data_IF_147399041034
#
_entry.id   IF_147399041034
#
_cell.length_a   1.000
_cell.length_b   1.000
_cell.length_c   1.000
_cell.angle_alpha   90.00
_cell.angle_beta   90.00
_cell.angle_gamma   90.00
#
_symmetry.space_group_name_H-M   'P 1'
#
loop_
_entity.id
_entity.type
_entity.pdbx_description
1 polymer ?
#
# COMPACT_ATOMS: atom_id res chain seq x y z
N UNK A 1 -15.60 20.48 30.25
CA UNK A 1 -14.40 19.16 30.38
C UNK A 1 -13.00 20.09 29.41
N UNK A 2 -13.75 19.77 27.98
CA UNK A 2 -12.61 19.51 27.44
C UNK A 2 -11.82 21.18 27.05
N UNK A 3 -12.20 21.74 27.65
CA UNK A 3 -11.57 23.63 27.61
C UNK A 3 -10.43 23.93 28.51
N UNK A 4 -10.90 22.97 29.75
CA UNK A 4 -10.11 23.38 30.92
C UNK A 4 -9.22 21.63 30.65
N UNK A 5 -9.14 20.84 30.55
CA UNK A 5 -8.09 19.77 29.93
C UNK A 5 -7.15 20.31 28.90
N UNK A 6 -7.36 21.16 28.26
CA UNK A 6 -6.38 21.39 26.64
C UNK A 6 -6.14 22.97 27.06
N UNK A 7 -6.35 23.70 28.04
CA UNK A 7 -5.98 24.90 28.67
C UNK A 7 -6.59 26.48 27.19
N UNK A 8 -6.73 25.56 26.45
CA UNK A 8 -7.47 26.74 25.23
C UNK A 8 -8.77 26.27 24.50
N UNK A 9 -9.29 27.53 24.03
CA UNK A 9 -10.63 27.90 23.01
C UNK A 9 -10.41 26.82 21.68
N UNK A 10 -9.23 26.96 21.25
CA UNK A 10 -8.68 26.17 19.70
C UNK A 10 -8.80 24.72 19.91
N UNK A 11 -7.75 24.76 20.88
CA UNK A 11 -7.23 22.86 21.65
C UNK A 11 -8.60 22.16 21.31
N UNK A 12 -9.68 23.00 22.61
CA UNK A 12 -10.99 22.40 23.14
C UNK A 12 -12.01 22.14 21.90
N UNK A 13 -11.95 23.33 21.15
CA UNK A 13 -12.98 23.07 19.87
C UNK A 13 -12.72 21.78 18.90
N UNK A 14 -11.19 21.73 18.71
CA UNK A 14 -10.72 20.77 17.87
C UNK A 14 -11.01 19.45 18.54
N UNK A 15 -10.66 19.24 19.85
CA UNK A 15 -10.65 17.77 20.79
C UNK A 15 -12.22 17.55 20.79
N UNK A 16 -13.21 18.73 20.67
CA UNK A 16 -14.49 18.39 20.62
C UNK A 16 -15.35 18.01 19.47
N UNK A 17 -14.82 18.37 18.42
CA UNK A 17 -14.93 18.09 17.15
C UNK A 17 -15.15 16.74 16.78
N UNK A 18 -13.59 16.55 16.99
CA UNK A 18 -12.60 14.92 16.88
C UNK A 18 -13.88 13.83 17.75
N UNK A 19 -14.11 14.22 18.80
CA UNK A 19 -14.79 13.32 19.56
C UNK A 19 -16.18 13.12 19.26
N UNK A 20 -16.62 13.91 18.82
CA UNK A 20 -18.13 13.87 18.15
C UNK A 20 -17.70 13.09 16.76
N UNK A 21 -17.08 13.46 15.96
CA UNK A 21 -16.94 12.65 15.00
C UNK A 21 -16.75 11.05 14.54
N UNK A 22 -15.53 10.63 16.04
CA UNK A 22 -15.53 9.44 16.35
C UNK A 22 -16.54 8.59 17.30
N UNK A 23 -17.57 9.75 17.80
CA UNK A 23 -18.66 9.19 18.49
C UNK A 23 -20.07 8.31 17.03
N UNK A 24 -20.01 9.33 16.16
CA UNK A 24 -20.96 9.18 15.25
C UNK A 24 -20.46 7.91 14.26
N UNK A 25 -19.26 7.55 14.61
CA UNK A 25 -18.29 6.67 13.79
C UNK A 25 -18.74 4.98 14.46
N UNK A 26 -18.80 5.16 15.58
CA UNK A 26 -19.19 4.58 16.46
C UNK A 26 -20.29 2.86 16.35
N UNK A 27 -20.18 1.95 16.26
CA UNK A 27 -21.24 1.01 15.74
C UNK A 27 -21.77 0.54 17.42
N UNK A 28 -23.52 0.80 17.44
CA UNK A 28 -24.00 -0.14 17.99
C UNK A 28 -24.30 0.32 19.28
N UNK A 29 -24.64 1.82 19.84
CA UNK A 29 -24.60 2.60 20.77
C UNK A 29 -25.91 2.91 20.83
N UNK A 30 -27.39 2.22 21.50
CA UNK A 30 -28.73 2.58 21.32
C UNK A 30 -29.16 3.29 22.65
N UNK A 31 -28.20 3.20 23.21
CA UNK A 31 -28.66 3.76 25.07
C UNK A 31 -27.45 5.35 25.34
N UNK A 32 -28.43 5.97 25.77
CA UNK A 32 -28.51 7.50 25.70
C UNK A 32 -26.96 7.15 26.99
N UNK A 33 -27.13 6.70 27.92
CA UNK A 33 -26.63 6.75 29.51
C UNK A 33 -25.22 6.18 28.67
N UNK A 34 -24.97 5.09 27.89
CA UNK A 34 -23.81 4.12 27.14
C UNK A 34 -22.77 5.52 26.64
N UNK A 35 -23.96 5.96 25.54
CA UNK A 35 -23.31 6.64 24.71
C UNK A 35 -22.30 8.24 25.46
N UNK A 36 -22.91 9.02 26.64
CA UNK A 36 -22.78 9.77 27.45
C UNK A 36 -21.03 9.13 28.27
N UNK A 37 -20.88 8.36 28.14
CA UNK A 37 -20.21 7.53 29.31
C UNK A 37 -18.92 7.28 28.14
N UNK A 38 -18.89 6.84 26.91
CA UNK A 38 -18.64 6.81 25.72
C UNK A 38 -17.82 8.21 25.49
N UNK A 39 -18.77 9.41 25.21
CA UNK A 39 -18.20 9.86 24.98
C UNK A 39 -17.47 11.03 25.67
N UNK A 40 -17.66 10.82 27.16
CA UNK A 40 -16.72 11.22 28.02
C UNK A 40 -15.77 10.76 28.05
N UNK A 41 -15.40 9.20 28.26
CA UNK A 41 -14.28 8.50 27.52
C UNK A 41 -13.41 8.86 26.37
N UNK A 42 -13.96 9.35 25.17
CA UNK A 42 -13.68 9.34 24.24
C UNK A 42 -12.40 11.14 24.04
N UNK A 43 -13.22 11.63 25.25
CA UNK A 43 -12.54 13.14 24.76
C UNK A 43 -11.87 13.49 25.73
N UNK A 44 -11.56 12.48 26.81
CA UNK A 44 -10.86 12.80 28.00
C UNK A 44 -9.52 12.63 27.07
N UNK A 45 -9.82 10.80 26.35
CA UNK A 45 -8.43 10.31 25.87
C UNK A 45 -8.01 11.59 25.29
N UNK A 46 -8.93 11.77 24.15
CA UNK A 46 -7.62 13.04 22.98
C UNK A 46 -6.99 13.99 23.88
N UNK A 47 -8.17 14.68 24.90
CA UNK A 47 -7.48 16.09 25.97
C UNK A 47 -5.85 15.67 26.05
N UNK A 48 -5.84 14.31 26.81
CA UNK A 48 -4.80 13.48 27.17
C UNK A 48 -3.59 13.66 26.28
N UNK A 49 -4.16 13.52 24.70
CA UNK A 49 -3.01 13.67 23.81
C UNK A 49 -2.83 15.12 22.88
N UNK A 50 -3.19 16.07 23.43
CA UNK A 50 -3.39 17.77 23.38
C UNK A 50 -3.03 18.01 24.13
N UNK A 51 -1.60 18.21 24.79
CA UNK A 51 -1.06 19.45 26.17
C UNK A 51 -1.22 20.28 26.05
N UNK A 52 -1.86 20.96 27.31
CA UNK A 52 -2.38 21.95 27.03
C UNK A 52 -0.82 23.50 27.16
N UNK A 53 -0.78 23.87 25.81
CA UNK A 53 0.23 24.87 25.52
C UNK A 53 -0.32 26.09 25.89
N UNK A 54 -1.17 26.74 26.33
CA UNK A 54 -1.33 27.74 27.16
C UNK A 54 -2.38 28.11 28.77
N UNK A 55 -2.04 28.67 29.38
CA UNK A 55 -2.31 29.15 30.92
C UNK A 55 -4.13 29.08 31.03
N UNK A 56 -4.60 28.90 31.72
CA UNK A 56 -5.84 29.04 32.13
C UNK A 56 -5.92 29.97 32.84
N UNK A 57 -7.37 31.08 32.90
CA UNK A 57 -7.53 32.33 33.57
C UNK A 57 -7.32 31.89 34.90
N UNK A 58 -6.87 32.41 35.97
CA UNK A 58 -6.63 32.70 37.86
C UNK A 58 -8.21 31.82 38.44
N UNK A 59 -9.01 31.43 38.44
CA UNK A 59 -9.40 30.47 38.99
C UNK A 59 -9.10 28.98 38.35
N UNK A 60 -9.54 28.97 37.12
CA UNK A 60 -9.30 27.63 36.36
C UNK A 60 -7.87 27.19 36.43
N UNK A 61 -7.00 27.95 36.54
CA UNK A 61 -5.34 27.83 36.70
C UNK A 61 -5.28 26.46 37.44
N UNK A 62 -5.89 26.79 38.83
CA UNK A 62 -5.86 25.83 40.21
C UNK A 62 -6.21 23.84 39.82
N UNK A 63 -6.94 23.63 39.01
CA UNK A 63 -7.07 22.53 38.14
C UNK A 63 -6.36 21.64 37.12
N UNK A 64 -5.04 22.94 37.00
CA UNK A 64 -4.13 22.35 36.22
C UNK A 64 -3.15 22.27 37.13
N UNK A 65 -2.85 22.53 38.42
CA UNK A 65 -1.94 21.99 39.74
C UNK A 65 -2.35 20.34 39.67
N UNK A 66 -3.50 20.15 39.58
CA UNK A 66 -3.63 18.13 39.60
C UNK A 66 -3.47 17.70 38.56
N UNK A 67 -2.80 16.58 38.94
CA UNK A 67 -2.15 15.49 37.87
C UNK A 67 -3.33 14.93 37.52
N UNK A 68 -3.05 14.07 36.35
CA UNK A 68 -4.34 13.00 35.59
C UNK A 68 -4.45 11.63 36.80
N UNK A 69 -4.95 10.84 36.75
CA UNK A 69 -6.49 11.37 36.58
C UNK A 69 -7.45 12.23 37.21
N UNK A 70 -7.03 12.80 38.66
CA UNK A 70 -7.46 13.40 39.61
C UNK A 70 -7.91 14.89 38.93
N UNK A 71 -7.35 15.73 38.48
CA UNK A 71 -7.95 16.43 37.09
C UNK A 71 -8.98 16.49 36.53
N UNK A 72 -9.13 15.61 35.70
CA UNK A 72 -10.45 14.56 34.99
C UNK A 72 -11.29 14.52 36.00
N UNK A 73 -11.03 14.19 37.39
CA UNK A 73 -12.32 13.45 37.69
C UNK A 73 -12.80 14.66 38.67
N UNK A 74 -11.79 15.89 39.05
CA UNK A 74 -12.35 17.13 39.19
C UNK A 74 -13.13 17.53 38.59
N UNK A 75 -12.74 18.04 37.37
CA UNK A 75 -13.91 18.29 36.25
C UNK A 75 -15.10 18.09 35.99
N UNK A 76 -14.91 16.99 35.81
CA UNK A 76 -16.31 15.74 35.90
C UNK A 76 -17.39 16.09 36.89
N UNK A 77 -17.15 15.69 37.95
CA UNK A 77 -17.57 16.28 39.64
C UNK A 77 -18.18 17.77 39.38
N UNK A 78 -17.34 18.68 39.51
CA UNK A 78 -17.92 20.02 39.45
C UNK A 78 -18.69 20.52 38.34
N UNK A 79 -18.43 20.14 37.16
CA UNK A 79 -19.50 20.31 36.29
C UNK A 79 -20.80 19.67 36.35
N UNK A 80 -20.78 18.82 37.14
CA UNK A 80 -22.25 17.65 37.70
C UNK A 80 -22.18 16.62 36.10
N UNK A 81 -21.33 16.07 35.54
CA UNK A 81 -21.20 15.63 34.33
C UNK A 81 -21.60 14.03 33.99
N UNK A 82 -21.46 13.58 35.31
CA UNK A 82 -21.24 12.27 35.45
C UNK A 82 -21.34 12.14 36.97
N UNK A 83 -22.11 11.37 37.71
CA UNK A 83 -22.00 11.12 39.57
C UNK A 83 -20.84 10.63 39.41
N UNK A 84 -20.81 10.01 41.12
CA UNK A 84 -19.40 9.57 41.52
C UNK A 84 -19.28 8.02 41.41
N UNK A 85 -19.96 7.64 41.15
CA UNK A 85 -19.88 6.26 40.56
C UNK A 85 -19.49 6.40 39.40
N UNK A 86 -19.72 6.87 37.94
CA UNK A 86 -19.87 7.01 37.35
C UNK A 86 -18.31 7.24 36.57
N UNK A 87 -18.06 8.23 37.38
CA UNK A 87 -16.41 9.03 37.46
C UNK A 87 -15.31 7.77 37.68
N UNK A 88 -15.83 7.14 39.09
CA UNK A 88 -14.96 6.09 38.88
C UNK A 88 -14.57 5.46 38.41
N UNK A 89 -15.89 4.83 37.56
CA UNK A 89 -15.92 3.49 36.37
C UNK A 89 -14.98 4.27 35.01
N UNK A 90 -15.37 5.36 34.56
CA UNK A 90 -15.05 6.08 33.58
C UNK A 90 -13.06 6.21 33.38
N UNK A 91 -12.76 6.63 34.87
CA UNK A 91 -11.16 6.98 34.96
C UNK A 91 -10.82 5.50 35.79
N UNK A 92 -11.20 4.64 36.54
CA UNK A 92 -10.95 3.31 37.13
C UNK A 92 -9.94 3.90 38.08
N UNK A 93 -10.92 4.51 38.82
CA UNK A 93 -9.97 5.25 40.40
C UNK A 93 -10.88 4.57 41.25
N UNK A 94 -10.40 4.20 42.68
CA UNK A 94 -11.17 3.50 43.99
C UNK A 94 -11.51 4.67 44.39
N UNK A 95 -11.24 5.95 44.75
CA UNK A 95 -11.87 7.07 45.14
C UNK A 95 -11.35 8.06 44.58
N UNK A 96 -12.91 9.09 44.52
CA UNK A 96 -12.75 10.20 44.32
C UNK A 96 -11.76 11.33 45.13
N UNK A 97 -10.88 12.16 44.24
CA UNK A 97 -10.34 13.26 45.20
C UNK A 97 -11.11 13.88 45.92
N UNK A 98 -10.69 14.30 47.49
CA UNK A 98 -11.64 14.91 48.09
C UNK A 98 -12.37 16.41 47.94
N UNK A 99 -13.42 16.77 47.69
CA UNK A 99 -13.77 18.16 47.71
C UNK A 99 -12.89 19.24 48.07
N UNK A 100 -12.21 19.98 47.44
CA UNK A 100 -11.28 21.35 47.79
C UNK A 100 -12.14 22.16 48.55
N UNK A 101 -11.67 22.55 49.20
CA UNK A 101 -12.50 23.80 50.25
C UNK A 101 -13.13 24.61 49.27
N UNK A 102 -14.63 24.72 49.06
CA UNK A 102 -15.62 25.68 48.31
C UNK A 102 -14.72 27.37 48.16
N UNK A 103 -14.19 27.26 46.59
CA UNK A 103 -13.64 28.17 46.26
C UNK A 103 -14.45 28.68 45.32
N UNK A 104 -15.37 29.99 46.01
CA UNK A 104 -16.34 30.47 45.02
C UNK A 104 -15.94 30.92 43.71
N UNK A 105 -14.65 31.56 43.82
CA UNK A 105 -14.13 32.34 42.45
C UNK A 105 -14.38 30.77 41.44
N UNK A 106 -13.65 29.65 41.71
CA UNK A 106 -13.96 28.89 40.82
C UNK A 106 -15.11 28.48 40.25
N UNK A 107 -16.17 28.11 41.19
CA UNK A 107 -17.72 27.79 40.91
C UNK A 107 -18.56 29.00 40.15
N UNK A 108 -18.13 30.01 40.37
CA UNK A 108 -18.36 31.41 39.27
C UNK A 108 -17.85 31.22 37.91
N UNK A 109 -16.53 30.70 38.22
CA UNK A 109 -15.87 30.97 36.60
C UNK A 109 -16.34 29.59 35.94
N UNK A 110 -16.57 28.70 36.85
CA UNK A 110 -17.42 27.13 35.65
C UNK A 110 -18.42 27.81 35.83
N UNK A 111 -19.36 28.28 36.30
CA UNK A 111 -20.91 28.89 36.04
C UNK A 111 -20.66 29.55 34.84
N UNK A 112 -19.65 30.20 34.52
CA UNK A 112 -19.55 31.71 33.59
C UNK A 112 -19.09 30.69 31.93
N UNK A 113 -18.83 29.38 32.12
CA UNK A 113 -18.18 28.98 30.91
C UNK A 113 -19.87 27.45 30.74
N UNK A 114 -20.81 27.56 31.49
CA UNK A 114 -21.64 26.73 31.17
C UNK A 114 -22.72 27.53 30.45
N UNK A 115 -23.44 26.81 29.20
CA UNK A 115 -24.37 27.63 28.37
C UNK A 115 -25.81 28.30 29.20
N UNK A 116 -26.08 29.52 29.28
CA UNK A 116 -27.28 29.87 29.89
C UNK A 116 -28.88 28.73 29.32
N UNK A 117 -29.76 29.03 29.77
CA UNK A 117 -30.70 27.95 29.25
C UNK A 117 -31.24 28.29 27.95
N UNK A 118 -30.74 29.58 27.60
CA UNK A 118 -31.13 29.89 26.39
C UNK A 118 -30.42 29.73 25.27
N UNK A 119 -29.07 29.58 25.40
CA UNK A 119 -28.20 29.11 25.09
C UNK A 119 -28.21 27.50 24.54
N UNK A 120 -28.30 26.83 25.54
CA UNK A 120 -28.61 25.75 25.66
C UNK A 120 -29.73 25.04 24.90
N UNK A 121 -31.04 25.80 24.88
CA UNK A 121 -32.23 24.97 24.26
C UNK A 121 -31.53 25.19 22.50
N UNK A 122 -31.21 26.67 22.00
CA UNK A 122 -30.21 26.51 20.94
C UNK A 122 -29.31 25.44 20.28
N UNK A 123 -28.87 25.28 21.04
CA UNK A 123 -27.79 24.14 20.86
C UNK A 123 -28.30 23.01 21.11
N UNK A 124 -29.54 22.89 21.52
CA UNK A 124 -30.09 21.32 21.28
C UNK A 124 -30.84 21.19 19.51
N UNK A 125 -31.55 22.56 19.51
CA UNK A 125 -32.28 22.77 18.37
C UNK A 125 -31.33 22.78 17.12
N UNK A 126 -30.14 23.33 17.41
CA UNK A 126 -29.29 23.42 16.46
C UNK A 126 -28.69 21.66 16.23
N UNK A 127 -28.41 21.33 17.65
CA UNK A 127 -28.20 19.61 17.27
C UNK A 127 -29.00 18.62 16.67
N UNK A 128 -30.28 19.01 16.86
CA UNK A 128 -31.61 18.17 16.35
C UNK A 128 -31.73 18.31 14.98
N UNK A 129 -31.42 19.68 14.22
CA UNK A 129 -31.14 19.89 12.75
C UNK A 129 -30.19 19.78 12.34
N UNK A 130 -28.75 19.26 12.66
CA UNK A 130 -27.77 18.36 12.23
C UNK A 130 -28.21 16.73 12.58
N UNK A 131 -28.34 16.67 13.49
CA UNK A 131 -28.92 15.29 13.55
C UNK A 131 -29.36 14.58 12.26
N UNK A 132 -30.48 15.30 12.61
CA UNK A 132 -31.87 15.17 11.68
C UNK A 132 -30.88 15.53 10.00
N UNK A 133 -29.85 16.03 9.40
CA UNK A 133 -29.34 16.45 8.39
C UNK A 133 -28.38 15.18 8.23
N UNK A 134 -27.25 14.44 9.60
CA UNK A 134 -26.26 13.14 9.62
C UNK A 134 -27.79 12.00 9.08
N UNK A 135 -29.17 11.65 9.49
CA UNK A 135 -29.61 11.00 9.35
C UNK A 135 -30.06 10.48 7.72
N UNK A 136 -30.03 11.67 7.31
CA UNK A 136 -30.43 11.98 5.86
C UNK A 136 -28.94 11.53 4.69
N UNK A 137 -27.64 11.50 5.42
CA UNK A 137 -26.47 10.65 5.07
C UNK A 137 -26.60 8.93 4.99
N UNK A 138 -27.36 8.60 4.75
CA UNK A 138 -27.63 7.10 3.35
C UNK A 138 -27.12 8.29 2.32
N UNK A 139 -25.77 7.35 2.24
CA UNK A 139 -24.88 7.63 0.41
C UNK A 139 -26.20 7.43 -0.29
N UNK A 140 -26.53 8.58 -0.86
CA UNK A 140 -27.37 8.99 -1.67
C UNK A 140 -26.58 8.37 -3.17
N UNK A 141 -27.03 7.51 -3.70
CA UNK A 141 -26.29 6.76 -4.73
C UNK A 141 -27.25 6.65 -5.80
N UNK A 142 -28.14 7.93 -5.54
CA UNK A 142 -28.95 8.75 -6.82
C UNK A 142 -28.09 10.08 -7.11
N UNK A 143 -27.34 10.53 -6.95
CA UNK A 143 -26.84 11.60 -7.87
C UNK A 143 -26.21 10.74 -8.75
N UNK A 144 -26.45 11.01 -10.27
CA UNK A 144 -26.14 10.09 -11.97
C UNK A 144 -24.78 10.98 -11.59
N UNK A 145 -24.39 11.87 -11.10
CA UNK A 145 -22.98 12.25 -11.46
C UNK A 145 -21.84 11.31 -10.53
N UNK A 146 -22.28 11.06 -9.56
CA UNK A 146 -21.47 10.39 -8.33
C UNK A 146 -21.28 8.91 -8.95
N UNK A 147 -22.31 8.57 -9.30
CA UNK A 147 -22.44 7.29 -10.18
C UNK A 147 -20.91 7.09 -11.32
N UNK A 148 -21.52 8.08 -12.33
CA UNK A 148 -20.57 8.36 -13.11
C UNK A 148 -19.24 8.57 -13.09
N UNK A 149 -18.59 9.59 -11.76
CA UNK A 149 -17.25 9.43 -11.45
C UNK A 149 -16.95 8.44 -10.70
N UNK A 150 -18.03 7.49 -10.01
CA UNK A 150 -17.63 6.00 -9.25
C UNK A 150 -17.15 5.16 -10.34
N UNK A 151 -17.97 5.23 -11.55
CA UNK A 151 -17.70 4.24 -12.59
C UNK A 151 -16.07 4.32 -13.56
N UNK A 152 -16.40 5.32 -13.58
CA UNK A 152 -15.32 5.95 -14.52
C UNK A 152 -13.86 6.02 -13.57
N UNK A 153 -14.02 6.40 -12.41
CA UNK A 153 -13.01 5.91 -11.36
C UNK A 153 -12.27 4.23 -11.20
N UNK A 154 -13.77 3.29 -11.33
CA UNK A 154 -13.39 1.93 -11.61
C UNK A 154 -12.87 1.67 -12.99
N UNK A 155 -13.40 2.06 -13.75
CA UNK A 155 -13.03 2.10 -14.67
C UNK A 155 -11.58 2.26 -15.42
N UNK A 156 -10.79 3.19 -14.75
CA UNK A 156 -9.48 3.87 -14.43
C UNK A 156 -8.54 2.38 -13.97
N UNK A 157 -8.99 2.31 -12.66
CA UNK A 157 -8.34 1.67 -11.66
C UNK A 157 -8.35 -0.16 -12.97
N UNK A 158 -9.18 -0.92 -13.34
CA UNK A 158 -9.93 -1.50 -14.28
C UNK A 158 -8.57 -1.80 -15.18
N UNK A 159 -8.63 -0.59 -16.29
CA UNK A 159 -7.86 -0.26 -17.14
C UNK A 159 -6.23 -0.37 -16.75
N UNK A 160 -5.74 0.57 -15.67
CA UNK A 160 -4.54 0.38 -14.78
C UNK A 160 -3.88 -0.98 -14.52
N UNK A 161 -5.01 -1.51 -13.60
CA UNK A 161 -4.83 -3.02 -13.55
C UNK A 161 -5.00 -3.92 -14.58
N UNK A 162 -5.41 -4.23 -15.49
CA UNK A 162 -5.39 -4.41 -16.37
C UNK A 162 -3.85 -4.41 -17.43
N UNK A 163 -3.48 -3.28 -17.72
CA UNK A 163 -2.40 -3.23 -18.55
C UNK A 163 -1.01 -3.34 -17.50
N UNK A 164 -1.34 -2.91 -16.15
CA UNK A 164 0.12 -3.19 -15.39
C UNK A 164 0.37 -4.61 -15.07
N UNK A 165 -0.92 -5.24 -14.82
CA UNK A 165 -0.66 -6.94 -14.55
C UNK A 165 -1.24 -7.87 -15.51
N UNK A 166 -1.70 -7.10 -16.42
CA UNK A 166 -1.82 -7.87 -17.56
C UNK A 166 -0.32 -8.21 -18.45
N UNK A 167 0.19 -7.46 -18.29
CA UNK A 167 1.86 -7.66 -18.81
C UNK A 167 2.73 -7.82 -17.58
N UNK A 168 2.92 -7.55 -16.57
CA UNK A 168 3.28 -8.65 -15.50
C UNK A 168 3.21 -9.53 -15.13
N UNK A 169 3.78 -10.14 -15.87
CA UNK A 169 3.83 -12.07 -15.48
C UNK A 169 4.06 -13.03 -16.90
N UNK A 170 3.27 -11.87 -18.08
CA UNK A 170 3.24 -13.06 -19.26
C UNK A 170 4.40 -13.00 -20.08
N UNK A 171 4.79 -14.27 -20.89
CA UNK A 171 5.60 -14.36 -21.49
C UNK A 171 5.67 -13.83 -22.90
N UNK A 172 6.61 -12.90 -23.12
CA UNK A 172 6.69 -11.92 -24.03
C UNK A 172 5.89 -12.58 -25.65
N UNK A 173 4.75 -12.39 -26.36
CA UNK A 173 4.45 -13.25 -27.67
C UNK A 173 5.80 -12.78 -28.83
N UNK A 174 6.34 -11.95 -28.50
CA UNK A 174 7.14 -11.42 -29.82
C UNK A 174 8.36 -12.93 -29.64
N UNK A 175 9.04 -13.12 -28.20
CA UNK A 175 9.95 -13.84 -28.07
C UNK A 175 10.07 -15.18 -28.30
N UNK A 176 8.33 -15.86 -28.13
CA UNK A 176 8.26 -17.09 -28.73
C UNK A 176 8.48 -17.14 -30.13
N UNK A 177 8.05 -15.93 -31.32
CA UNK A 177 7.98 -16.05 -32.84
C UNK A 177 9.74 -16.01 -32.89
N UNK A 178 10.50 -15.51 -31.91
CA UNK A 178 11.56 -15.61 -32.02
C UNK A 178 12.29 -16.85 -32.34
N UNK A 179 11.96 -17.37 -31.16
CA UNK A 179 11.97 -19.14 -30.98
C UNK A 179 11.62 -20.11 -32.05
N UNK A 180 10.48 -19.98 -32.73
CA UNK A 180 9.87 -21.03 -33.32
C UNK A 180 10.27 -20.24 -34.71
N UNK A 181 10.97 -18.93 -35.10
CA UNK A 181 11.91 -19.27 -36.32
C UNK A 181 12.92 -19.50 -35.99
N UNK A 182 13.44 -19.36 -34.74
CA UNK A 182 15.09 -19.91 -34.28
C UNK A 182 15.59 -20.93 -34.77
N UNK A 183 14.83 -21.91 -34.11
CA UNK A 183 14.48 -23.83 -34.14
C UNK A 183 13.39 -24.07 -35.37
N UNK A 184 13.59 -23.70 -36.59
CA UNK A 184 13.12 -23.94 -37.21
C UNK A 184 14.43 -24.58 -38.54
N UNK A 185 15.16 -24.12 -37.50
CA UNK A 185 16.57 -24.13 -38.87
C UNK A 185 17.47 -25.30 -38.29
N UNK A 186 17.69 -25.95 -39.84
CA UNK A 186 18.82 -26.95 -39.78
C UNK A 186 19.97 -27.09 -39.28
N UNK A 187 20.72 -27.73 -39.27
CA UNK A 187 22.11 -27.44 -38.89
C UNK A 187 23.07 -27.35 -39.58
N UNK A 188 22.85 -27.10 -40.97
CA UNK A 188 23.07 -26.47 -42.37
C UNK A 188 23.65 -25.22 -42.23
N UNK A 189 22.34 -24.36 -41.34
CA UNK A 189 22.72 -22.74 -40.91
C UNK A 189 22.97 -22.49 -40.18
N UNK A 190 23.84 -23.54 -39.09
CA UNK A 190 24.89 -22.92 -38.00
C UNK A 190 26.54 -23.29 -38.56
N UNK A 191 27.16 -22.23 -38.39
CA UNK A 191 28.94 -22.18 -38.44
C UNK A 191 29.18 -22.98 -37.38
N UNK A 192 29.88 -24.19 -37.29
CA UNK A 192 30.04 -24.93 -35.95
C UNK A 192 31.13 -24.04 -35.48
N UNK A 193 30.97 -23.99 -33.91
CA UNK A 193 32.28 -24.20 -33.11
C UNK A 193 32.18 -25.28 -32.32
N UNK A 194 33.40 -25.21 -31.40
CA UNK A 194 33.70 -25.75 -30.56
C UNK A 194 33.97 -25.34 -28.81
N UNK A 195 34.01 -23.92 -29.02
CA UNK A 195 34.48 -23.14 -27.88
C UNK A 195 33.11 -23.39 -26.58
N UNK A 196 33.53 -23.06 -25.45
CA UNK A 196 32.57 -23.17 -24.53
C UNK A 196 31.66 -21.41 -25.29
N UNK A 197 30.78 -21.61 -24.70
CA UNK A 197 29.25 -20.34 -24.57
C UNK A 197 29.86 -19.06 -24.05
N UNK A 198 30.83 -19.15 -23.17
CA UNK A 198 31.54 -18.09 -22.42
C UNK A 198 32.40 -17.57 -23.54
N UNK A 199 33.12 -17.94 -24.35
CA UNK A 199 34.00 -17.22 -25.75
C UNK A 199 33.09 -16.92 -26.81
N UNK A 200 31.47 -17.48 -26.81
CA UNK A 200 30.84 -16.44 -28.10
C UNK A 200 30.51 -15.26 -28.43
N UNK A 201 31.13 -14.42 -26.95
CA UNK A 201 30.44 -12.79 -26.84
C UNK A 201 31.94 -12.27 -28.35
N UNK A 202 32.98 -12.77 -28.22
CA UNK A 202 34.37 -12.56 -28.64
C UNK A 202 33.62 -12.52 -30.61
N UNK A 203 32.72 -13.79 -30.57
CA UNK A 203 32.27 -14.61 -31.78
C UNK A 203 31.35 -13.40 -32.37
N UNK A 204 30.53 -13.28 -31.83
CA UNK A 204 29.47 -12.42 -32.33
C UNK A 204 30.08 -10.80 -31.98
N UNK A 205 30.99 -10.02 -31.58
CA UNK A 205 31.26 -9.17 -31.92
C UNK A 205 32.61 -9.18 -33.40
N UNK A 206 33.00 -10.22 -33.15
CA UNK A 206 33.16 -10.16 -34.76
C UNK A 206 32.78 -10.17 -36.28
N UNK A 207 31.63 -10.83 -36.29
CA UNK A 207 30.34 -10.86 -36.90
C UNK A 207 29.45 -9.70 -36.72
N UNK A 208 30.21 -8.62 -35.83
CA UNK A 208 29.13 -7.02 -36.13
C UNK A 208 27.62 -7.26 -34.74
N UNK A 209 27.58 -8.36 -33.89
CA UNK A 209 26.78 -8.07 -32.96
C UNK A 209 27.25 -7.92 -31.82
N UNK A 210 27.35 -7.03 -30.93
CA UNK A 210 27.39 -6.20 -29.46
C UNK A 210 26.53 -6.65 -28.73
N UNK A 211 25.49 -7.21 -28.85
CA UNK A 211 24.46 -7.44 -28.17
C UNK A 211 24.62 -8.73 -27.50
N UNK A 212 25.57 -9.57 -27.61
CA UNK A 212 25.50 -11.24 -27.04
C UNK A 212 26.10 -11.14 -25.77
N UNK A 213 25.48 -11.29 -24.86
CA UNK A 213 25.12 -11.12 -23.51
C UNK A 213 24.80 -12.44 -22.75
N UNK A 214 25.84 -13.30 -21.71
CA UNK A 214 25.53 -14.14 -21.61
C UNK A 214 25.08 -13.91 -19.40
N UNK A 215 23.74 -14.66 -19.09
CA UNK A 215 23.59 -14.28 -17.85
C UNK A 215 25.04 -15.22 -16.82
N UNK A 216 25.01 -15.03 -15.19
CA UNK A 216 25.71 -15.65 -14.86
C UNK A 216 25.54 -17.06 -15.03
N UNK A 217 26.42 -18.39 -14.88
CA UNK A 217 26.56 -19.40 -14.80
C UNK A 217 26.21 -19.82 -15.95
N UNK A 218 25.77 -19.23 -17.23
CA UNK A 218 25.68 -19.94 -18.92
C UNK A 218 26.76 -19.94 -19.69
N UNK A 219 28.24 -19.23 -19.01
CA UNK A 219 29.45 -19.55 -20.02
C UNK A 219 29.96 -20.79 -19.90
N UNK A 220 29.60 -21.94 -19.34
CA UNK A 220 30.23 -23.01 -19.25
C UNK A 220 29.85 -24.40 -20.51
N UNK A 221 28.55 -24.03 -20.91
CA UNK A 221 28.31 -25.02 -21.59
C UNK A 221 28.85 -25.25 -23.21
N UNK A 222 29.22 -26.44 -23.87
CA UNK A 222 29.65 -26.43 -25.13
C UNK A 222 29.41 -25.99 -26.19
N UNK A 223 29.54 -25.24 -26.87
CA UNK A 223 28.87 -24.85 -28.11
C UNK A 223 29.52 -25.61 -28.93
N UNK A 224 28.24 -25.70 -30.21
CA UNK A 224 28.38 -26.74 -31.33
C UNK A 224 28.13 -25.94 -32.49
N UNK A 225 27.44 -24.99 -32.64
CA UNK A 225 27.05 -24.33 -33.70
C UNK A 225 26.43 -22.58 -33.19
N UNK A 226 26.52 -21.56 -34.33
CA UNK A 226 26.04 -20.06 -34.08
C UNK A 226 25.65 -19.95 -35.10
N UNK A 227 24.65 -19.18 -34.99
CA UNK A 227 24.24 -18.37 -36.43
C UNK A 227 23.92 -16.84 -35.65
N UNK A 228 22.94 -15.62 -36.73
CA UNK A 228 22.69 -14.54 -36.89
C UNK A 228 21.84 -14.62 -38.09
N UNK A 229 20.27 -14.53 -37.25
CA UNK A 229 19.33 -14.57 -38.46
C UNK A 229 18.70 -13.01 -37.77
N UNK A 230 17.86 -12.53 -38.60
CA UNK A 230 17.02 -11.12 -38.83
C UNK A 230 15.46 -11.69 -38.44
N UNK A 231 15.01 -11.16 -37.58
CA UNK A 231 13.68 -11.17 -36.93
C UNK A 231 12.81 -9.53 -37.01
N UNK A 232 12.21 -9.32 -37.53
CA UNK A 232 11.29 -7.84 -37.98
C UNK A 232 12.68 -6.23 -37.93
N UNK A 233 13.49 -6.97 -38.69
CA UNK A 233 14.75 -6.00 -39.37
C UNK A 233 15.66 -6.28 -38.51
N UNK A 234 15.91 -6.33 -36.90
CA UNK A 234 16.89 -7.00 -36.29
C UNK A 234 17.55 -7.75 -36.35
N UNK A 235 18.32 -8.02 -35.54
CA UNK A 235 19.72 -9.21 -35.70
C UNK A 235 19.60 -9.77 -34.52
N UNK A 236 19.70 -11.03 -34.70
CA UNK A 236 19.32 -12.17 -33.55
C UNK A 236 19.86 -13.19 -33.14
N UNK A 237 20.89 -13.17 -32.23
CA UNK A 237 22.25 -14.24 -32.34
C UNK A 237 21.54 -15.14 -31.68
N UNK A 238 21.90 -16.52 -32.07
CA UNK A 238 21.97 -17.83 -31.86
C UNK A 238 22.68 -19.03 -31.40
N UNK A 239 22.81 -19.75 -30.58
CA UNK A 239 23.93 -20.76 -30.82
C UNK A 239 23.25 -21.99 -30.05
N UNK A 240 23.56 -22.56 -30.53
CA UNK A 240 23.24 -24.28 -30.04
C UNK A 240 24.19 -24.41 -29.18
N UNK A 241 23.92 -25.14 -28.10
CA UNK A 241 24.78 -25.61 -27.00
C UNK A 241 24.34 -26.96 -26.57
N UNK A 242 25.50 -27.63 -25.86
CA UNK A 242 24.71 -29.08 -25.41
C UNK A 242 24.59 -29.15 -23.83
N UNK A 243 24.17 -29.44 -23.26
CA UNK A 243 23.90 -30.34 -21.88
C UNK A 243 23.52 -31.85 -21.78
N UNK A 244 25.11 -32.74 -21.50
CA UNK A 244 24.91 -33.56 -21.21
C UNK A 244 24.45 -34.64 -22.39
N UNK A 245 23.47 -35.04 -22.90
CA UNK A 245 22.97 -35.38 -24.79
C UNK A 245 22.05 -34.48 -24.62
N UNK A 246 21.46 -33.54 -24.29
CA UNK A 246 20.25 -32.56 -25.26
C UNK A 246 21.09 -31.50 -25.74
N UNK A 247 20.26 -31.18 -26.53
CA UNK A 247 20.81 -29.81 -27.00
C UNK A 247 19.94 -28.47 -26.53
N UNK A 248 20.22 -27.50 -26.43
CA UNK A 248 19.99 -26.30 -26.19
C UNK A 248 20.00 -25.11 -26.86
N UNK A 249 18.82 -24.31 -27.27
CA UNK A 249 19.35 -23.43 -27.65
C UNK A 249 19.29 -21.89 -27.01
N UNK A 250 19.96 -20.81 -27.16
CA UNK A 250 20.71 -19.70 -26.26
C UNK A 250 20.41 -18.56 -27.17
N UNK A 251 20.15 -17.49 -26.79
CA UNK A 251 19.26 -16.64 -27.77
C UNK A 251 19.78 -14.94 -27.41
N UNK A 252 20.00 -14.32 -28.35
CA UNK A 252 20.19 -12.74 -27.74
C UNK A 252 19.97 -11.85 -28.85
N UNK A 253 18.86 -10.85 -28.73
CA UNK A 253 18.59 -9.77 -29.35
C UNK A 253 18.41 -8.44 -28.28
N UNK A 254 18.05 -7.49 -29.10
CA UNK A 254 17.52 -6.08 -28.27
C UNK A 254 16.41 -6.20 -27.91
N UNK A 255 16.16 -6.00 -26.76
CA UNK A 255 14.57 -5.78 -25.90
C UNK A 255 13.87 -4.62 -26.73
N UNK A 256 14.31 -3.24 -26.45
CA UNK A 256 13.49 -2.45 -27.07
C UNK A 256 13.05 -2.48 -28.30
N UNK A 257 13.88 -2.65 -29.07
CA UNK A 257 13.36 -2.78 -30.65
C UNK A 257 12.80 -3.50 -30.60
N UNK A 258 12.39 -4.67 -30.16
CA UNK A 258 11.42 -5.79 -30.61
C UNK A 258 9.92 -5.49 -29.79
N UNK A 259 10.12 -4.39 -28.75
CA UNK A 259 9.30 -3.87 -28.20
C UNK A 259 9.02 -5.17 -27.16
N UNK A 260 9.99 -6.15 -26.59
CA UNK A 260 10.31 -7.27 -25.55
C UNK A 260 10.41 -6.63 -24.26
N UNK A 261 9.28 -6.67 -23.01
CA UNK A 261 9.75 -6.23 -22.10
C UNK A 261 9.85 -7.14 -20.96
N UNK A 262 10.76 -7.60 -20.68
CA UNK A 262 10.71 -8.87 -19.37
C UNK A 262 10.55 -8.05 -17.75
N UNK A 263 9.80 -7.61 -17.35
CA UNK A 263 9.55 -7.15 -15.98
C UNK A 263 8.70 -8.17 -14.87
N UNK A 264 9.79 -7.95 -13.91
CA UNK A 264 10.59 -7.18 -13.32
C UNK A 264 12.06 -7.72 -14.50
N UNK A 265 13.37 -6.22 -14.71
CA UNK A 265 14.47 -7.10 -15.21
C UNK A 265 15.06 -8.32 -14.08
N UNK A 266 16.05 -8.70 -14.66
CA UNK A 266 17.06 -9.77 -14.53
C UNK A 266 15.69 -10.89 -13.79
N UNK A 267 14.81 -11.04 -13.64
CA UNK A 267 14.34 -12.39 -13.23
C UNK A 267 13.42 -13.28 -14.60
N UNK A 268 13.94 -14.26 -14.19
CA UNK A 268 13.66 -15.38 -14.81
C UNK A 268 12.05 -15.40 -15.55
N UNK A 269 11.41 -15.06 -16.97
CA UNK A 269 10.05 -16.11 -17.63
C UNK A 269 10.03 -16.99 -17.85
N UNK A 270 9.24 -18.08 -17.79
CA UNK A 270 9.27 -19.21 -18.11
C UNK A 270 7.84 -19.63 -19.01
N UNK A 271 8.07 -20.59 -20.26
CA UNK A 271 6.64 -20.72 -21.25
C UNK A 271 6.82 -21.72 -21.47
N UNK A 272 5.93 -22.71 -21.80
CA UNK A 272 6.00 -24.01 -22.79
C UNK A 272 5.33 -23.52 -24.42
N UNK A 273 6.33 -23.85 -25.53
CA UNK A 273 5.86 -23.29 -27.05
C UNK A 273 6.09 -24.37 -27.75
N UNK A 274 5.96 -24.77 -28.44
CA UNK A 274 6.28 -25.71 -30.15
C UNK A 274 6.92 -26.68 -29.60
N UNK A 275 5.91 -27.85 -28.27
CA UNK A 275 7.21 -28.84 -27.27
C UNK A 275 8.80 -28.42 -26.52
N UNK A 276 9.02 -26.93 -26.74
CA UNK A 276 9.97 -26.89 -25.94
C UNK A 276 9.40 -25.95 -24.82
N UNK A 277 10.44 -25.69 -23.53
CA UNK A 277 10.42 -24.82 -22.74
C UNK A 277 11.42 -23.56 -23.08
N UNK A 278 11.01 -22.42 -22.63
CA UNK A 278 11.74 -21.32 -23.07
C UNK A 278 11.26 -20.66 -22.13
N UNK A 279 12.65 -19.98 -21.28
CA UNK A 279 12.98 -19.10 -20.38
C UNK A 279 14.01 -17.52 -20.57
N UNK A 280 13.36 -16.38 -20.84
CA UNK A 280 13.54 -15.24 -21.15
C UNK A 280 13.99 -14.61 -19.69
N UNK A 281 14.90 -13.64 -19.99
CA UNK A 281 15.48 -12.73 -18.93
C UNK A 281 16.05 -11.40 -19.86
N UNK A 282 15.56 -10.34 -19.12
CA UNK A 282 16.15 -9.49 -19.59
C UNK A 282 17.07 -8.65 -18.68
N UNK A 283 18.33 -8.18 -19.46
CA UNK A 283 19.37 -7.24 -18.36
C UNK A 283 20.00 -6.28 -19.71
N UNK A 284 19.92 -4.76 -18.85
CA UNK A 284 20.61 -3.73 -19.91
C UNK A 284 20.05 -3.70 -21.52
N UNK A 285 19.16 -3.67 -21.72
CA UNK A 285 18.48 -3.34 -23.09
C UNK A 285 19.08 -5.08 -23.82
N UNK A 286 18.97 -5.98 -23.30
CA UNK A 286 19.37 -7.05 -24.06
C UNK A 286 18.69 -8.11 -23.62
N UNK A 287 17.77 -8.97 -23.75
CA UNK A 287 16.94 -10.34 -23.87
C UNK A 287 18.32 -11.06 -23.84
N UNK A 288 18.09 -12.11 -22.75
CA UNK A 288 18.52 -13.47 -23.44
C UNK A 288 17.38 -14.26 -23.09
N UNK A 289 17.29 -15.34 -24.31
CA UNK A 289 16.37 -16.79 -23.84
C UNK A 289 17.18 -18.02 -24.05
N UNK A 290 16.47 -18.69 -23.58
CA UNK A 290 17.31 -20.46 -23.15
C UNK A 290 15.95 -20.66 -23.80
N UNK A 291 16.46 -22.01 -24.67
CA UNK A 291 14.89 -22.86 -25.45
C UNK A 291 15.75 -24.21 -25.26
N UNK A 292 14.82 -25.50 -24.77
CA UNK A 292 15.03 -26.42 -25.39
C UNK A 292 14.04 -27.36 -24.62
N UNK A 293 13.86 -29.00 -25.35
CA UNK A 293 12.65 -30.03 -25.30
C UNK A 293 12.32 -30.33 -24.09
N UNK A 294 11.49 -30.14 -23.19
CA UNK A 294 11.27 -29.96 -21.96
C UNK A 294 9.86 -29.68 -21.83
N UNK A 295 9.76 -29.69 -20.13
CA UNK A 295 8.30 -29.01 -19.82
C UNK A 295 8.66 -27.58 -18.33
N UNK A 296 8.12 -26.65 -17.68
CA UNK A 296 8.25 -25.58 -17.43
C UNK A 296 9.22 -26.19 -15.98
N UNK A 297 8.78 -26.84 -15.26
CA UNK A 297 9.48 -28.59 -14.14
C UNK A 297 11.09 -28.09 -14.74
N UNK A 298 11.61 -28.67 -15.67
CA UNK A 298 12.68 -29.33 -16.20
C UNK A 298 13.39 -27.35 -16.49
N UNK A 299 12.92 -26.64 -16.95
CA UNK A 299 13.14 -25.05 -16.74
C UNK A 299 13.52 -24.76 -15.84
N UNK A 300 12.31 -24.87 -14.52
CA UNK A 300 12.82 -24.14 -13.43
C UNK A 300 14.19 -24.96 -12.52
N UNK A 301 14.20 -26.16 -12.87
CA UNK A 301 14.93 -27.06 -12.23
C UNK A 301 16.72 -26.62 -12.85
N UNK A 302 16.55 -26.95 -14.13
CA UNK A 302 17.84 -25.99 -14.78
C UNK A 302 18.55 -24.84 -14.60
N UNK A 303 17.22 -23.79 -14.48
CA UNK A 303 17.24 -22.61 -13.54
C UNK A 303 18.45 -22.54 -12.12
N UNK A 304 17.83 -23.02 -11.69
CA UNK A 304 17.87 -23.64 -10.18
C UNK A 304 19.37 -23.55 -10.27
N UNK A 305 20.10 -24.57 -11.38
CA UNK A 305 21.40 -25.35 -10.87
C UNK A 305 22.26 -24.61 -11.70
N UNK A 306 21.84 -23.47 -12.72
CA UNK A 306 22.80 -22.70 -13.83
C UNK A 306 23.15 -21.20 -13.26
N UNK A 307 21.74 -20.54 -12.90
CA UNK A 307 21.21 -19.27 -12.88
C UNK A 307 21.82 -18.49 -11.56
N UNK A 308 23.22 -18.78 -10.97
CA UNK A 308 22.80 -18.94 -9.20
C UNK A 308 23.75 -16.82 -9.68
#
# INVERSE_FOLDING_TARGET
MAYILTGCREGAAKVFQESVDELLQHPGVHNRHRLEMLFYSILRRRCLRFPARCELASPLAELHTLGEPDRSARVLHELNALDAEEIQHLLNIRKLPPAAPENPALVEALGQLLPTPEEDRQLIEAGEAIAGRHVSKKFSIRNPASIAVGIGFLLMVAVLTWNFLGKAGTFPDEAIKVATQGNSAGAEQFDPVTEKTGGLEDWFILKGFDNFRLPPGFDQFDAVGVRMFRYEGEAVAQAAAVNGEDTMFFYSFPSQKLGIDVVPEKTWRITEADRMVLAIREEGDVCFMVAFPGKKKDMEEFLRRTAK
#
